data_IF_941241127242
#
_entry.id   IF_941241127242
#
_cell.length_a   1.000
_cell.length_b   1.000
_cell.length_c   1.000
_cell.angle_alpha   90.00
_cell.angle_beta   90.00
_cell.angle_gamma   90.00
#
_symmetry.space_group_name_H-M   'P 1'
#
loop_
_entity.id
_entity.type
_entity.pdbx_description
1 polymer ?
#
# COMPACT_ATOMS: atom_id res chain seq x y z
N UNK A 1 8.44 -17.80 -20.52
CA UNK A 1 7.15 -18.36 -20.21
C UNK A 1 6.30 -17.08 -20.37
N UNK A 2 4.96 -16.97 -21.09
CA UNK A 2 4.38 -15.77 -20.63
C UNK A 2 3.92 -15.54 -19.41
N UNK A 3 3.72 -14.49 -18.98
CA UNK A 3 2.96 -13.97 -17.73
C UNK A 3 1.64 -14.47 -18.30
N UNK A 4 1.02 -15.66 -17.44
CA UNK A 4 -0.36 -15.30 -17.61
C UNK A 4 -0.93 -14.02 -16.76
N UNK A 5 -1.69 -13.88 -18.23
CA UNK A 5 -2.93 -12.53 -17.66
C UNK A 5 -3.35 -12.56 -16.18
N UNK A 6 -3.53 -11.83 -15.37
CA UNK A 6 -4.21 -12.08 -14.40
C UNK A 6 -5.27 -10.45 -14.23
N UNK A 7 -6.79 -11.44 -14.85
CA UNK A 7 -7.70 -10.19 -15.20
C UNK A 7 -7.82 -9.28 -14.12
N UNK A 8 -7.52 -9.69 -12.68
CA UNK A 8 -8.43 -9.18 -11.52
C UNK A 8 -7.13 -8.16 -11.23
N UNK A 9 -5.67 -8.57 -11.33
CA UNK A 9 -4.35 -7.95 -10.89
C UNK A 9 -4.71 -6.24 -12.46
N UNK A 10 -4.86 -6.96 -14.02
CA UNK A 10 -5.15 -5.74 -14.25
C UNK A 10 -6.34 -4.95 -14.48
N UNK A 11 -7.45 -5.28 -14.16
CA UNK A 11 -8.55 -4.61 -12.87
C UNK A 11 -7.91 -3.58 -12.24
N UNK A 12 -7.35 -4.25 -11.36
CA UNK A 12 -6.87 -3.45 -10.32
C UNK A 12 -5.79 -2.31 -10.33
N UNK A 13 -4.73 -2.81 -11.42
CA UNK A 13 -4.11 -2.05 -11.83
C UNK A 13 -4.77 -0.71 -12.43
N UNK A 14 -5.62 -0.75 -13.54
CA UNK A 14 -6.64 0.45 -14.33
C UNK A 14 -7.24 1.10 -12.83
N UNK A 15 -7.80 0.72 -12.26
CA UNK A 15 -8.59 1.19 -11.07
C UNK A 15 -7.45 2.20 -10.17
N UNK A 16 -6.06 1.87 -9.83
CA UNK A 16 -5.14 2.65 -9.75
C UNK A 16 -4.81 3.74 -10.59
N UNK A 17 -4.61 3.62 -11.71
CA UNK A 17 -4.10 3.84 -12.36
C UNK A 17 -4.85 5.54 -12.83
N UNK A 18 -6.23 5.08 -13.19
CA UNK A 18 -7.56 6.33 -14.22
C UNK A 18 -8.55 6.65 -13.16
N UNK A 19 -8.57 5.94 -11.83
CA UNK A 19 -10.04 6.54 -10.93
C UNK A 19 -9.02 7.05 -10.19
N UNK A 20 -10.29 7.37 -9.12
CA UNK A 20 -9.58 7.79 -7.52
C UNK A 20 -10.75 6.92 -6.28
N UNK A 21 -11.28 5.91 -6.62
CA UNK A 21 -11.97 4.76 -6.18
C UNK A 21 -11.32 4.33 -5.05
N UNK A 22 -10.97 4.03 -3.83
CA UNK A 22 -10.36 3.17 -2.70
C UNK A 22 -10.65 1.55 -2.99
N UNK A 23 -9.60 0.92 -3.49
CA UNK A 23 -9.46 -0.75 -3.27
C UNK A 23 -9.28 -1.01 -2.36
N UNK A 24 -9.55 -2.43 -2.07
CA UNK A 24 -9.35 -3.02 -1.22
C UNK A 24 -8.99 -4.69 -1.75
N UNK A 25 -7.80 -4.83 -1.96
CA UNK A 25 -7.20 -5.87 -2.57
C UNK A 25 -6.77 -6.69 -2.04
N UNK A 26 -7.42 -8.15 -1.44
CA UNK A 26 -6.73 -9.37 -0.95
C UNK A 26 -6.36 -11.04 -1.64
N UNK A 27 -5.68 -11.61 -1.04
CA UNK A 27 -5.49 -12.82 -2.10
C UNK A 27 -4.83 -13.92 -0.72
N UNK A 28 -4.60 -15.10 -1.45
CA UNK A 28 -3.79 -16.32 -0.22
C UNK A 28 -2.34 -15.66 -1.10
N UNK A 29 -1.44 -16.37 0.25
CA UNK A 29 0.03 -16.25 -0.03
C UNK A 29 0.82 -16.79 -1.19
N UNK A 30 1.48 -15.99 -1.24
CA UNK A 30 2.01 -16.26 -3.44
C UNK A 30 1.43 -15.67 -4.11
N UNK A 31 0.14 -15.09 -4.05
CA UNK A 31 -0.78 -14.73 -5.06
C UNK A 31 -0.58 -13.20 -5.81
N UNK A 32 0.82 -13.06 -5.91
CA UNK A 32 1.72 -11.97 -6.95
C UNK A 32 1.23 -10.42 -6.02
N UNK A 33 0.90 -10.58 -4.86
CA UNK A 33 0.34 -9.27 -4.34
C UNK A 33 1.49 -8.34 -4.26
N UNK A 34 2.72 -8.68 -4.26
CA UNK A 34 4.01 -7.63 -3.29
C UNK A 34 4.27 -7.41 -5.08
N UNK A 35 4.39 -8.21 -5.96
CA UNK A 35 4.92 -7.91 -7.15
C UNK A 35 3.63 -7.27 -7.78
N UNK A 36 2.37 -7.12 -7.51
CA UNK A 36 1.67 -5.86 -8.14
C UNK A 36 1.85 -4.47 -7.53
N UNK A 37 2.42 -4.39 -6.15
CA UNK A 37 2.79 -3.35 -5.36
C UNK A 37 4.15 -2.92 -5.97
N UNK A 38 4.86 -3.76 -6.39
CA UNK A 38 5.91 -3.00 -7.36
C UNK A 38 5.98 -2.50 -8.44
N UNK A 39 4.63 -2.82 -9.00
CA UNK A 39 4.30 -2.60 -10.59
C UNK A 39 3.82 -0.97 -10.34
N UNK A 40 2.83 -1.10 -9.29
CA UNK A 40 2.15 -0.05 -9.29
C UNK A 40 3.40 0.86 -8.98
N UNK A 41 4.29 0.67 -8.14
CA UNK A 41 5.59 1.96 -7.79
C UNK A 41 6.53 1.86 -8.91
N UNK A 42 6.61 1.50 -9.91
CA UNK A 42 7.74 1.83 -11.17
C UNK A 42 6.80 2.12 -12.25
N UNK A 43 5.24 2.18 -12.34
CA UNK A 43 4.86 2.09 -13.53
C UNK A 43 3.48 3.10 -13.48
N UNK A 44 3.09 3.58 -12.32
CA UNK A 44 2.09 4.62 -12.01
C UNK A 44 2.16 5.55 -12.48
N UNK A 45 1.13 6.74 -12.92
CA UNK A 45 1.57 8.04 -12.74
C UNK A 45 1.29 8.65 -11.71
N UNK A 46 1.26 7.94 -11.04
CA UNK A 46 0.61 9.17 -9.40
C UNK A 46 1.78 9.01 -8.42
N UNK A 47 1.72 10.41 -7.90
CA UNK A 47 2.15 10.78 -6.28
C UNK A 47 1.88 9.33 -5.84
N UNK A 48 2.61 8.64 -4.85
CA UNK A 48 2.63 7.87 -3.95
C UNK A 48 3.61 7.78 -3.10
N UNK A 49 2.57 7.24 -1.45
CA UNK A 49 3.19 7.41 -0.80
C UNK A 49 2.97 5.63 -0.48
N UNK A 50 3.97 4.97 0.27
CA UNK A 50 3.98 3.67 0.96
C UNK A 50 4.31 3.24 2.01
N UNK A 51 3.21 2.64 2.62
CA UNK A 51 3.02 3.06 3.70
C UNK A 51 2.42 1.50 4.39
N UNK A 52 3.06 1.13 5.83
CA UNK A 52 2.51 -0.46 6.11
C UNK A 52 2.73 -0.43 7.91
N UNK A 53 2.29 -1.44 8.50
CA UNK A 53 1.62 -1.32 9.93
C UNK A 53 2.68 -1.54 10.87
N UNK A 54 3.83 -2.81 10.08
CA UNK A 54 5.06 -2.91 10.64
C UNK A 54 6.36 -3.06 10.26
N UNK A 55 7.53 -2.52 10.90
CA UNK A 55 8.84 -1.97 10.11
C UNK A 55 9.48 -3.03 8.54
N UNK A 56 9.22 -4.39 9.34
CA UNK A 56 9.38 -5.98 8.63
C UNK A 56 8.57 -5.43 6.90
N UNK A 57 7.48 -5.23 7.16
CA UNK A 57 6.31 -4.81 6.18
C UNK A 57 6.89 -3.80 5.17
N UNK A 58 7.21 -2.59 5.85
CA UNK A 58 7.03 -1.48 5.14
C UNK A 58 8.48 -2.12 4.67
N UNK A 59 9.67 -2.44 4.66
CA UNK A 59 11.14 -2.37 4.31
C UNK A 59 10.75 -3.26 2.85
N UNK A 60 10.16 -4.47 3.40
CA UNK A 60 9.81 -5.63 2.00
C UNK A 60 9.27 -4.64 1.01
N UNK A 61 8.05 -3.79 1.14
CA UNK A 61 7.31 -2.60 0.12
C UNK A 61 7.98 -1.98 -0.07
N UNK A 62 9.71 -1.38 0.25
CA UNK A 62 10.25 -0.21 0.13
C UNK A 62 9.75 0.79 0.36
N UNK A 63 9.16 0.96 1.49
CA UNK A 63 7.77 2.15 2.12
C UNK A 63 8.75 3.05 3.33
N UNK A 64 7.81 3.17 4.36
CA UNK A 64 8.02 3.46 5.65
C UNK A 64 6.49 2.94 6.06
N UNK A 65 6.95 2.81 7.86
CA UNK A 65 5.56 2.62 8.42
C UNK A 65 4.46 3.94 9.13
N UNK A 66 2.76 3.40 9.20
CA UNK A 66 1.96 4.48 9.08
C UNK A 66 2.87 5.17 10.74
N UNK A 67 3.17 5.03 11.15
CA UNK A 67 3.49 5.65 12.54
C UNK A 67 4.52 7.13 12.10
N UNK A 68 5.87 6.22 11.37
CA UNK A 68 7.14 7.13 11.25
C UNK A 68 6.31 8.46 9.93
N UNK A 69 5.29 7.61 9.06
CA UNK A 69 4.91 8.40 8.17
C UNK A 69 4.21 9.73 8.52
N UNK A 70 3.18 9.52 8.84
CA UNK A 70 2.22 10.50 9.68
C UNK A 70 2.63 11.00 11.27
N UNK A 71 3.85 10.27 11.52
CA UNK A 71 4.20 11.24 12.87
C UNK A 71 3.55 10.50 14.03
N UNK A 72 2.83 9.19 14.02
CA UNK A 72 1.73 8.91 15.22
C UNK A 72 2.62 8.08 16.06
N UNK A 73 1.58 8.43 17.38
CA UNK A 73 2.47 8.17 18.65
C UNK A 73 2.04 6.27 18.61
N UNK A 74 2.78 5.75 19.28
CA UNK A 74 2.77 4.25 19.70
C UNK A 74 1.36 4.35 21.07
N UNK A 75 0.12 3.49 20.56
CA UNK A 75 -0.48 3.57 21.44
C UNK A 75 -1.99 3.86 21.09
N UNK A 76 -3.20 3.90 21.99
CA UNK A 76 -4.58 4.07 21.20
C UNK A 76 -3.97 5.85 21.60
N UNK A 77 -5.42 6.10 20.42
CA UNK A 77 -5.34 8.09 20.53
C UNK A 77 -6.78 8.12 21.15
N UNK A 78 -6.40 8.72 21.92
CA UNK A 78 -7.85 9.08 23.07
C UNK A 78 -8.29 10.56 22.53
N UNK A 79 -9.91 10.06 22.32
CA UNK A 79 -10.25 11.71 22.23
C UNK A 79 -10.18 12.44 23.44
N UNK A 80 -9.55 13.73 23.44
CA UNK A 80 -9.44 14.59 24.23
C UNK A 80 -7.79 14.84 24.92
N UNK A 81 -7.17 13.70 24.81
CA UNK A 81 -5.69 13.97 24.97
C UNK A 81 -5.16 14.87 23.76
N UNK A 82 -5.15 16.04 23.50
CA UNK A 82 -4.34 17.39 22.78
C UNK A 82 -2.82 17.02 23.48
N UNK A 83 -1.71 15.93 23.73
CA UNK A 83 -0.48 16.29 23.42
C UNK A 83 -0.39 16.39 21.90
N UNK A 84 -0.31 17.85 22.00
CA UNK A 84 0.27 18.87 21.53
C UNK A 84 1.69 18.40 20.90
N UNK A 85 2.25 19.13 19.81
CA UNK A 85 3.16 18.21 18.62
C UNK A 85 4.74 18.60 19.21
#
# INVERSE_FOLDING_TARGET
MPLQSNPELELAYEYVCYTNKSIFLTGKAGTGKTTFLHKIKKEAPKRMAIVAPTGVAAINAKGMTIHSFFQLPFGPYLPGNAREA
#
